data_IF_298046632542
#
_entry.id   IF_298046632542
#
_cell.length_a   1.000
_cell.length_b   1.000
_cell.length_c   1.000
_cell.angle_alpha   90.00
_cell.angle_beta   90.00
_cell.angle_gamma   90.00
#
_symmetry.space_group_name_H-M   'P 1'
#
loop_
_entity.id
_entity.type
_entity.pdbx_description
1 polymer ?
#
# COMPACT_ATOMS: atom_id res chain seq x y z
N UNK A 1 8.68 3.49 13.29
CA UNK A 1 9.58 3.22 12.05
C UNK A 1 8.56 2.96 10.92
N UNK A 2 9.69 3.36 9.79
CA UNK A 2 8.98 3.32 8.44
C UNK A 2 8.64 2.25 7.92
N UNK A 3 7.44 2.08 7.23
CA UNK A 3 7.09 0.59 6.39
C UNK A 3 8.29 0.21 5.51
N UNK A 4 8.43 -0.60 5.23
CA UNK A 4 9.66 -1.20 4.36
C UNK A 4 8.85 -2.06 3.40
N UNK A 5 9.82 -2.15 2.01
CA UNK A 5 9.47 -2.86 1.27
C UNK A 5 9.02 -4.13 1.26
N UNK A 6 9.72 -4.97 2.16
CA UNK A 6 9.38 -6.25 2.49
C UNK A 6 7.75 -6.37 3.36
N UNK A 7 7.12 -5.14 4.07
CA UNK A 7 6.63 -5.74 4.66
C UNK A 7 5.08 -5.23 3.71
N UNK A 8 5.31 -4.47 2.44
CA UNK A 8 4.42 -4.24 1.19
C UNK A 8 4.36 -5.98 0.48
N UNK A 9 5.61 -6.03 -0.15
CA UNK A 9 5.53 -6.93 -0.55
C UNK A 9 4.85 -8.75 0.11
N UNK A 10 5.17 -8.35 1.68
CA UNK A 10 4.26 -9.38 2.37
C UNK A 10 2.90 -9.38 2.21
N UNK A 11 2.12 -8.29 2.19
CA UNK A 11 0.62 -8.26 1.99
C UNK A 11 0.18 -8.25 0.86
N UNK A 12 1.46 -7.85 -0.31
CA UNK A 12 0.61 -8.03 -1.64
C UNK A 12 0.50 -9.85 -1.74
N UNK A 13 2.42 -10.41 -1.13
CA UNK A 13 1.90 -12.36 -1.56
C UNK A 13 0.58 -12.73 -0.68
N UNK A 14 -0.20 -12.18 0.57
CA UNK A 14 -0.79 -12.36 0.63
C UNK A 14 -2.35 -12.36 0.12
N UNK A 15 -2.45 -11.44 -0.80
CA UNK A 15 -3.97 -11.33 -1.45
C UNK A 15 -4.72 -10.81 -0.59
N UNK A 16 -4.49 -10.11 0.34
CA UNK A 16 -5.22 -9.40 0.93
C UNK A 16 -5.67 -7.66 0.68
N UNK A 17 -6.44 -7.48 0.28
CA UNK A 17 -6.84 -5.78 0.39
C UNK A 17 -6.22 -5.01 1.56
N UNK A 18 -5.62 -4.37 1.41
CA UNK A 18 -4.63 -3.58 2.53
C UNK A 18 -4.94 -1.97 2.48
N UNK A 19 -4.55 -1.01 2.99
CA UNK A 19 -5.03 0.12 3.33
C UNK A 19 -3.25 0.62 3.17
N UNK A 20 -2.55 1.65 2.77
CA UNK A 20 -1.38 2.32 2.82
C UNK A 20 -1.56 3.35 3.60
N UNK A 21 -0.73 3.78 4.68
CA UNK A 21 -1.27 5.14 5.01
C UNK A 21 0.05 5.88 4.92
N UNK A 22 0.21 7.50 4.66
CA UNK A 22 1.39 8.44 4.56
C UNK A 22 1.14 8.87 6.05
N UNK A 23 2.23 9.59 5.52
CA UNK A 23 2.40 10.52 7.21
C UNK A 23 1.65 11.88 7.09
N UNK A 24 1.38 12.36 5.67
CA UNK A 24 -0.05 13.46 6.02
C UNK A 24 -1.20 13.09 6.09
N UNK A 25 -1.79 12.23 6.31
CA UNK A 25 -2.77 11.51 6.87
C UNK A 25 -3.51 10.67 5.44
N UNK A 26 -3.06 11.01 4.67
CA UNK A 26 -3.83 10.43 3.41
C UNK A 26 -3.29 8.98 3.25
N UNK A 27 -4.50 8.22 2.99
CA UNK A 27 -4.31 6.25 2.79
C UNK A 27 -4.93 6.41 1.19
N UNK A 28 -4.22 4.60 1.17
CA UNK A 28 -4.41 4.46 -0.40
C UNK A 28 -4.86 2.92 -0.13
N UNK A 29 -6.05 2.68 -0.79
CA UNK A 29 -6.27 1.03 -0.75
C UNK A 29 -5.99 0.25 -2.00
N UNK A 30 -5.43 -0.94 -1.49
CA UNK A 30 -4.80 -1.55 -2.85
C UNK A 30 -5.50 -2.88 -2.29
N UNK A 31 -6.71 -3.21 -3.45
CA UNK A 31 -7.50 -4.06 -3.55
C UNK A 31 -6.64 -5.46 -4.45
N UNK A 32 -5.90 -5.05 -4.99
CA UNK A 32 -5.37 -6.20 -6.00
C UNK A 32 -3.82 -5.96 -6.53
N UNK A 33 -3.25 -7.37 -6.61
CA UNK A 33 -1.68 -7.16 -6.58
C UNK A 33 -1.47 -6.15 -8.09
N UNK A 34 -2.11 -6.22 -8.92
CA UNK A 34 -1.61 -5.59 -10.09
C UNK A 34 -2.14 -3.90 -9.98
N UNK A 35 -2.57 -3.20 -9.09
CA UNK A 35 -2.18 -2.30 -9.00
C UNK A 35 -1.23 -1.30 -8.05
N UNK A 36 -0.56 -1.91 -7.92
CA UNK A 36 0.67 -1.72 -7.33
C UNK A 36 2.15 -2.38 -7.84
N UNK A 37 2.95 -1.27 -7.88
CA UNK A 37 4.59 -1.64 -8.33
C UNK A 37 5.39 -1.23 -7.19
N UNK A 38 6.57 -2.10 -7.34
CA UNK A 38 7.41 -1.77 -5.95
C UNK A 38 8.66 -1.59 -6.49
N UNK A 39 9.16 -0.56 -6.22
CA UNK A 39 10.70 -0.01 -6.54
C UNK A 39 11.57 -0.11 -5.29
N UNK A 40 12.67 0.42 -5.24
CA UNK A 40 13.96 0.16 -3.88
C UNK A 40 13.37 1.29 -2.97
N UNK A 41 13.14 2.69 -3.26
CA UNK A 41 12.69 4.03 -2.46
C UNK A 41 11.07 4.66 -2.83
N UNK A 42 10.73 3.73 -3.77
CA UNK A 42 9.11 4.31 -3.99
C UNK A 42 7.95 3.55 -4.38
N UNK A 43 7.05 3.09 -4.17
CA UNK A 43 5.72 2.40 -4.50
C UNK A 43 4.96 3.13 -5.51
N UNK A 44 4.24 2.63 -6.64
CA UNK A 44 3.45 3.22 -7.28
C UNK A 44 1.95 2.59 -6.79
N UNK A 45 0.94 3.44 -6.68
CA UNK A 45 -0.11 3.18 -6.01
C UNK A 45 -1.32 3.16 -7.02
N UNK A 46 -2.29 2.68 -8.35
CA UNK A 46 -3.36 3.12 -8.82
C UNK A 46 -4.73 2.60 -7.65
N UNK A 47 -5.01 4.28 -7.99
CA UNK A 47 -6.64 3.95 -7.18
C UNK A 47 -7.52 4.13 -8.28
N UNK A 48 -8.50 4.00 -7.47
CA UNK A 48 -9.95 3.52 -8.20
C UNK A 48 -10.25 4.36 -9.26
N UNK A 49 -9.96 5.50 -9.63
CA UNK A 49 -10.18 6.32 -10.50
C UNK A 49 -9.41 6.27 -11.89
N UNK A 50 -8.35 5.02 -11.48
CA UNK A 50 -6.79 4.21 -12.64
C UNK A 50 -6.24 5.90 -12.61
N UNK A 51 -5.87 6.32 -11.11
CA UNK A 51 -4.66 7.01 -11.91
C UNK A 51 -3.76 6.64 -10.65
N UNK A 52 -2.38 6.96 -11.23
CA UNK A 52 -0.68 6.34 -10.46
C UNK A 52 -0.66 7.26 -9.61
N UNK A 53 0.20 7.03 -7.87
CA UNK A 53 0.50 8.19 -7.13
C UNK A 53 1.64 7.20 -7.11
N UNK A 54 3.10 7.96 -6.69
CA UNK A 54 4.04 7.78 -6.67
C UNK A 54 4.39 7.87 -5.02
N UNK A 55 4.39 7.09 -4.71
CA UNK A 55 4.67 6.87 -3.08
C UNK A 55 5.74 6.70 -2.67
N UNK A 56 6.88 7.62 -1.82
CA UNK A 56 8.44 7.29 -1.27
C UNK A 56 7.77 6.71 -0.18
N UNK A 57 8.97 5.61 -0.21
CA UNK A 57 8.53 4.92 1.03
C UNK A 57 9.06 5.50 2.17
N UNK A 58 10.02 6.19 2.89
CA UNK A 58 9.99 6.92 3.75
C UNK A 58 8.99 7.89 4.01
N UNK A 59 7.96 7.86 3.40
CA UNK A 59 6.82 8.46 4.02
C UNK A 59 5.17 7.70 4.22
N UNK A 60 5.76 6.74 3.89
CA UNK A 60 4.74 5.55 4.58
C UNK A 60 4.58 5.19 6.07
N UNK A 61 3.46 5.50 6.60
CA UNK A 61 3.91 5.25 8.26
C UNK A 61 2.89 3.71 8.67
N UNK A 62 2.28 2.81 8.36
CA UNK A 62 2.05 2.03 8.55
C UNK A 62 0.87 1.12 7.11
N UNK A 63 0.67 0.19 7.37
CA UNK A 63 -0.15 -1.03 6.25
C UNK A 63 -1.23 -1.33 7.23
N UNK A 64 -2.40 -1.67 6.93
CA UNK A 64 -3.43 -2.25 7.75
C UNK A 64 -4.53 -2.95 6.91
N UNK A 65 -4.79 -4.10 6.88
CA UNK A 65 -5.65 -5.14 6.47
C UNK A 65 -6.58 -4.35 6.26
N UNK A 66 -7.85 -4.94 5.45
CA UNK A 66 -9.20 -4.56 4.94
C UNK A 66 -9.96 -5.97 5.56
N UNK A 67 -9.43 -7.21 4.92
CA UNK A 67 -10.37 -8.19 5.88
C UNK A 67 -10.11 -9.00 6.55
N UNK A 68 -10.07 -8.18 7.80
CA UNK A 68 -10.31 -8.96 8.97
C UNK A 68 -11.73 -7.99 9.53
N UNK A 69 -12.48 -7.19 8.69
CA UNK A 69 -13.35 -6.86 8.92
C UNK A 69 -14.78 -8.07 8.55
N UNK A 70 -14.18 -8.67 8.01
CA UNK A 70 -15.71 -9.60 7.44
C UNK A 70 -16.14 -10.53 8.23
N UNK A 71 -16.48 -10.46 8.85
CA UNK A 71 -16.72 -11.03 9.74
C UNK A 71 -17.17 -11.69 9.55
#
# INVERSE_FOLDING_TARGET
MPVTIDQVKIALDEGIPFVVKMADGRQYIVTDRHRVALGPTYIMVIDEKDLPHMLPLRTLTGISYLASEEK
#
